data_IF_105356785394
#
_entry.id   IF_105356785394
#
_cell.length_a   1.000
_cell.length_b   1.000
_cell.length_c   1.000
_cell.angle_alpha   90.00
_cell.angle_beta   90.00
_cell.angle_gamma   90.00
#
_symmetry.space_group_name_H-M   'P 1'
#
loop_
_entity.id
_entity.type
_entity.pdbx_description
1 polymer ?
#
# COMPACT_ATOMS: atom_id res chain seq x y z
N UNK A 1 47.17 12.48 -35.08
CA UNK A 1 46.31 12.98 -34.60
C UNK A 1 45.87 11.66 -33.57
N UNK A 2 46.91 11.87 -32.70
CA UNK A 2 46.78 10.80 -31.84
C UNK A 2 45.64 10.90 -30.37
N UNK A 3 44.47 10.03 -30.63
CA UNK A 3 44.04 10.54 -29.40
C UNK A 3 44.38 10.00 -28.15
N UNK A 4 44.60 10.75 -27.32
CA UNK A 4 45.18 10.76 -26.03
C UNK A 4 44.27 9.34 -25.51
N UNK A 5 44.68 8.42 -25.17
CA UNK A 5 43.80 7.29 -24.56
C UNK A 5 43.10 7.60 -23.09
N UNK A 6 44.36 7.92 -21.87
CA UNK A 6 43.81 8.59 -20.95
C UNK A 6 42.43 9.49 -21.11
N UNK A 7 42.27 10.33 -21.82
CA UNK A 7 41.43 11.39 -21.51
C UNK A 7 39.82 10.54 -21.96
N UNK A 8 40.22 9.73 -22.93
CA UNK A 8 39.01 8.75 -23.01
C UNK A 8 38.45 7.68 -22.07
N UNK A 9 39.26 7.58 -20.71
CA UNK A 9 39.25 7.01 -19.61
C UNK A 9 38.95 7.96 -18.70
N UNK A 10 39.45 8.76 -18.40
CA UNK A 10 38.46 9.91 -18.06
C UNK A 10 37.01 10.45 -18.20
N UNK A 11 36.66 10.17 -18.95
CA UNK A 11 35.45 10.87 -19.70
C UNK A 11 34.22 9.17 -19.19
N UNK A 12 34.83 8.27 -19.43
CA UNK A 12 34.06 6.88 -19.09
C UNK A 12 34.17 6.79 -17.70
N UNK A 13 35.45 6.55 -16.68
CA UNK A 13 35.19 6.89 -15.72
C UNK A 13 34.29 8.39 -14.92
N UNK A 14 34.38 9.18 -15.42
CA UNK A 14 33.33 10.30 -15.45
C UNK A 14 32.16 9.69 -15.39
N UNK A 15 31.50 9.48 -16.72
CA UNK A 15 30.59 9.01 -17.13
C UNK A 15 29.70 7.70 -16.36
N UNK A 16 30.67 6.78 -15.88
CA UNK A 16 30.49 5.67 -14.89
C UNK A 16 30.04 6.08 -13.76
N UNK A 17 30.90 7.34 -12.99
CA UNK A 17 30.82 7.88 -11.55
C UNK A 17 29.40 8.81 -12.16
N UNK A 18 29.13 9.31 -12.47
CA UNK A 18 28.06 10.09 -12.44
C UNK A 18 26.08 9.38 -12.64
N UNK A 19 26.29 7.80 -13.41
CA UNK A 19 25.46 7.36 -12.76
C UNK A 19 25.40 6.49 -11.52
N UNK A 20 25.17 7.41 -10.68
CA UNK A 20 25.15 6.83 -9.38
C UNK A 20 23.61 6.61 -9.54
N UNK A 21 22.66 5.76 -9.93
CA UNK A 21 21.40 5.10 -9.97
C UNK A 21 21.06 5.47 -8.88
N UNK A 22 20.36 6.71 -8.40
CA UNK A 22 20.01 7.50 -7.10
C UNK A 22 19.01 6.01 -6.84
N UNK A 23 18.88 4.98 -6.27
CA UNK A 23 17.78 4.23 -6.27
C UNK A 23 16.78 4.91 -5.04
N UNK A 24 15.32 5.39 -5.88
CA UNK A 24 14.51 5.60 -4.63
C UNK A 24 14.73 5.38 -3.35
N UNK A 25 14.52 6.70 -2.53
CA UNK A 25 14.59 6.31 -1.17
C UNK A 25 13.02 7.07 -1.05
N UNK A 26 12.52 6.56 0.54
CA UNK A 26 11.70 7.51 0.95
C UNK A 26 12.14 8.53 1.56
N UNK A 27 11.53 9.67 0.78
CA UNK A 27 11.60 11.11 1.03
C UNK A 27 11.92 11.27 3.05
N UNK A 28 12.65 12.40 3.02
CA UNK A 28 12.66 13.18 5.10
C UNK A 28 11.28 13.28 5.02
N UNK A 29 10.56 13.12 6.63
CA UNK A 29 9.68 13.49 6.94
C UNK A 29 9.47 15.24 6.94
N UNK A 30 8.29 15.77 5.60
CA UNK A 30 8.13 17.43 6.33
C UNK A 30 6.79 17.63 6.96
N UNK A 31 6.28 18.33 6.98
CA UNK A 31 5.12 18.85 7.93
C UNK A 31 3.90 18.61 8.18
N UNK A 32 3.35 17.12 6.56
CA UNK A 32 2.62 16.74 6.56
C UNK A 32 2.02 15.11 7.33
N UNK A 33 1.35 14.53 7.12
CA UNK A 33 1.09 12.78 7.06
C UNK A 33 1.38 12.71 5.85
N UNK A 34 1.94 11.50 5.69
CA UNK A 34 2.52 11.50 4.05
C UNK A 34 1.84 9.73 4.43
N UNK A 35 0.97 9.22 3.34
CA UNK A 35 0.47 8.13 2.98
C UNK A 35 1.08 7.56 1.74
N UNK A 36 2.20 6.70 1.76
CA UNK A 36 2.57 6.42 0.17
C UNK A 36 1.93 4.70 0.35
N UNK A 37 1.92 4.23 -1.19
CA UNK A 37 1.39 2.80 -2.18
C UNK A 37 2.83 2.97 -2.77
N UNK A 38 3.04 1.76 -2.22
CA UNK A 38 4.30 0.83 -2.93
C UNK A 38 4.36 0.40 -4.24
N UNK A 39 4.47 0.13 -5.27
CA UNK A 39 4.86 -0.24 -6.37
C UNK A 39 5.05 -1.73 -5.94
N UNK A 40 5.05 -2.81 -5.05
CA UNK A 40 5.57 -4.00 -4.37
C UNK A 40 4.74 -5.29 -5.67
N UNK A 41 4.37 -5.04 -6.79
CA UNK A 41 3.78 -6.24 -7.84
C UNK A 41 2.52 -6.22 -7.70
N UNK A 42 2.56 -7.18 -7.77
CA UNK A 42 0.44 -8.29 -7.55
C UNK A 42 0.93 -8.34 -5.92
N UNK A 43 0.84 -7.16 -4.98
CA UNK A 43 0.76 -7.35 -3.74
C UNK A 43 0.83 -6.01 -2.89
N UNK A 44 0.80 -5.62 -1.66
CA UNK A 44 0.43 -4.31 -0.65
C UNK A 44 1.74 -3.82 -0.09
N UNK A 45 1.76 -2.68 -0.13
CA UNK A 45 2.90 -2.15 0.62
C UNK A 45 2.30 -0.49 0.88
N UNK A 46 1.78 -0.11 2.37
CA UNK A 46 1.34 1.20 2.54
C UNK A 46 2.31 1.63 3.94
N UNK A 47 3.10 2.81 3.49
CA UNK A 47 4.00 3.33 4.55
C UNK A 47 3.39 4.56 4.78
N UNK A 48 2.89 4.74 6.14
CA UNK A 48 2.47 6.15 7.09
C UNK A 48 4.14 6.38 7.50
N UNK A 49 4.18 7.70 7.16
CA UNK A 49 4.79 8.42 7.43
C UNK A 49 4.71 9.61 8.32
N UNK A 50 4.72 9.62 9.66
CA UNK A 50 4.31 10.79 10.43
C UNK A 50 5.51 12.71 10.09
N UNK A 51 4.30 12.79 10.34
CA UNK A 51 5.01 14.65 10.12
C UNK A 51 6.20 14.67 10.99
N UNK A 52 7.29 15.29 10.52
CA UNK A 52 8.11 15.84 11.14
C UNK A 52 8.24 16.40 12.46
N UNK A 53 9.28 16.64 13.48
CA UNK A 53 9.19 16.78 15.08
C UNK A 53 10.23 17.46 15.12
N UNK A 54 10.79 18.46 16.18
CA UNK A 54 11.60 18.93 16.17
C UNK A 54 12.93 17.77 16.74
N UNK A 55 12.87 16.69 17.07
CA UNK A 55 13.07 15.57 17.83
C UNK A 55 13.61 14.64 17.12
N UNK A 56 12.78 14.01 15.77
CA UNK A 56 13.24 13.51 14.98
C UNK A 56 13.33 13.68 13.32
N UNK A 57 14.78 13.46 12.85
CA UNK A 57 15.28 14.15 11.52
C UNK A 57 14.95 12.79 10.98
N UNK A 58 15.45 13.36 9.57
CA UNK A 58 15.53 12.31 8.43
C UNK A 58 13.84 11.97 8.10
N UNK A 59 13.62 10.94 7.87
CA UNK A 59 12.82 9.77 7.48
C UNK A 59 11.51 9.69 8.22
N UNK A 60 11.81 10.21 9.86
CA UNK A 60 10.80 9.97 10.74
C UNK A 60 10.73 8.95 11.28
N UNK A 61 9.45 8.94 11.80
CA UNK A 61 8.78 7.34 12.40
C UNK A 61 7.76 6.87 11.16
N UNK A 62 7.64 5.85 11.17
CA UNK A 62 6.87 5.36 9.93
C UNK A 62 6.21 4.09 10.83
N UNK A 63 4.52 3.69 10.25
CA UNK A 63 4.17 2.42 10.25
C UNK A 63 4.51 2.10 8.77
N UNK A 64 4.32 0.68 8.45
CA UNK A 64 4.06 -0.59 7.21
C UNK A 64 2.76 -1.04 7.34
N UNK A 65 1.90 -1.09 6.45
CA UNK A 65 0.82 -2.08 6.13
C UNK A 65 1.11 -2.90 5.41
N UNK A 66 1.34 -4.10 5.40
CA UNK A 66 1.93 -5.07 4.34
C UNK A 66 3.07 -4.71 3.64
N UNK A 67 3.83 -5.58 3.27
CA UNK A 67 5.48 -5.62 2.87
C UNK A 67 5.95 -6.55 1.63
N UNK A 68 4.38 -6.58 0.88
CA UNK A 68 4.75 -6.99 -0.55
C UNK A 68 4.85 -8.43 -0.97
N UNK A 69 5.34 -8.70 -2.08
CA UNK A 69 5.91 -10.22 -2.54
C UNK A 69 7.07 -9.97 -3.09
N UNK A 70 7.77 -11.67 -2.31
CA UNK A 70 9.66 -11.94 -3.30
C UNK A 70 9.05 -11.68 -4.89
N UNK A 71 7.63 -11.63 -5.66
CA UNK A 71 7.92 -12.42 -6.66
C UNK A 71 7.81 -11.03 -7.59
N UNK A 72 8.63 -11.50 -8.25
CA UNK A 72 8.98 -10.32 -9.21
C UNK A 72 9.37 -9.07 -8.88
N UNK A 73 9.88 -8.47 -9.93
CA UNK A 73 9.82 -6.58 -10.06
C UNK A 73 10.48 -5.70 -8.99
N UNK A 74 10.09 -5.80 -7.49
CA UNK A 74 10.65 -5.22 -6.25
C UNK A 74 11.33 -6.52 -5.41
N UNK A 75 12.90 -5.99 -5.52
CA UNK A 75 13.85 -7.14 -4.69
C UNK A 75 13.64 -6.47 -3.51
N UNK A 76 14.19 -7.22 -2.87
CA UNK A 76 14.38 -7.11 -1.08
C UNK A 76 15.44 -6.32 -0.64
N UNK A 77 16.13 -5.97 -1.66
CA UNK A 77 17.26 -4.91 -1.15
C UNK A 77 17.01 -3.46 -1.57
N UNK A 78 15.88 -3.24 -2.64
CA UNK A 78 15.29 -2.23 -3.45
C UNK A 78 14.30 -1.69 -2.12
N UNK A 79 13.58 -2.70 -1.60
CA UNK A 79 12.87 -2.25 -0.68
C UNK A 79 13.53 -1.97 0.50
N UNK A 80 14.08 -2.54 0.95
CA UNK A 80 15.43 -2.62 2.45
C UNK A 80 15.95 -1.24 2.06
N UNK A 81 16.63 -0.61 0.96
CA UNK A 81 17.29 0.92 0.61
C UNK A 81 15.98 1.80 0.30
N UNK A 82 14.66 1.73 0.24
CA UNK A 82 13.79 2.57 -0.01
C UNK A 82 13.47 2.81 1.24
N UNK A 83 13.31 1.83 2.67
CA UNK A 83 12.86 2.29 3.81
C UNK A 83 14.24 2.84 4.82
N UNK A 84 15.62 2.76 4.44
CA UNK A 84 16.56 2.79 4.99
C UNK A 84 16.63 4.27 5.56
N UNK A 85 17.02 4.31 7.10
CA UNK A 85 17.01 5.78 7.69
C UNK A 85 15.91 5.93 8.68
N UNK A 86 14.67 5.05 8.28
CA UNK A 86 13.44 5.35 8.86
C UNK A 86 13.62 4.41 10.10
N UNK A 87 12.89 5.04 11.03
CA UNK A 87 12.06 4.44 12.65
C UNK A 87 11.24 3.98 12.00
N UNK A 88 10.88 2.52 12.25
CA UNK A 88 9.57 1.57 11.91
C UNK A 88 8.92 1.55 13.25
N UNK A 89 8.06 1.58 13.50
CA UNK A 89 7.24 2.05 14.91
C UNK A 89 5.67 0.48 14.73
N UNK A 90 5.78 0.31 13.84
CA UNK A 90 4.77 -0.89 13.43
C UNK A 90 4.85 -1.77 12.44
N UNK A 91 4.24 -2.80 12.26
CA UNK A 91 4.37 -3.01 10.86
C UNK A 91 2.85 -3.95 11.14
N UNK A 92 1.70 -4.16 10.27
CA UNK A 92 0.31 -4.84 10.55
C UNK A 92 0.54 -5.25 9.04
N UNK A 93 0.35 -6.58 9.48
CA UNK A 93 0.49 -7.67 8.14
C UNK A 93 -1.24 -7.80 8.58
N UNK A 94 -2.10 -7.78 7.24
CA UNK A 94 -3.70 -7.72 7.26
C UNK A 94 -3.70 -9.08 6.84
N UNK A 95 -3.30 -10.19 6.31
CA UNK A 95 -3.70 -11.76 5.88
C UNK A 95 -2.46 -12.24 5.59
N UNK A 96 -2.65 -13.67 5.44
CA UNK A 96 -1.28 -14.49 5.27
C UNK A 96 -0.99 -14.87 3.90
N UNK A 97 -1.12 -13.84 3.15
CA UNK A 97 -0.86 -14.16 1.77
C UNK A 97 0.61 -13.51 1.44
N UNK A 98 0.95 -14.34 0.77
CA UNK A 98 2.29 -13.95 0.51
C UNK A 98 2.93 -12.62 -0.39
N UNK A 99 1.80 -12.33 -1.13
CA UNK A 99 2.14 -10.72 -1.45
C UNK A 99 1.94 -9.84 -0.65
N UNK A 100 1.47 -10.12 0.50
CA UNK A 100 1.54 -9.06 1.70
C UNK A 100 2.33 -9.32 2.61
N UNK A 101 3.35 -10.29 3.05
CA UNK A 101 4.26 -10.08 4.16
C UNK A 101 5.58 -10.68 3.49
N UNK A 102 5.49 -11.16 2.15
CA UNK A 102 6.81 -11.67 1.84
C UNK A 102 8.31 -10.69 2.14
N UNK A 103 8.25 -9.72 2.05
CA UNK A 103 9.50 -9.20 2.30
C UNK A 103 9.24 -8.21 3.42
N UNK A 104 8.86 -8.69 4.87
CA UNK A 104 9.20 -8.17 5.90
C UNK A 104 10.49 -8.33 6.62
N UNK A 105 11.36 -9.56 5.94
CA UNK A 105 12.63 -9.95 6.52
C UNK A 105 13.12 -8.73 6.25
N UNK A 106 12.90 -7.72 5.03
CA UNK A 106 13.91 -7.02 4.73
C UNK A 106 13.41 -5.98 5.77
N UNK A 107 12.05 -5.78 6.76
CA UNK A 107 12.36 -4.88 7.64
C UNK A 107 12.33 -5.51 9.07
N UNK A 108 12.49 -6.53 9.51
CA UNK A 108 13.09 -6.91 10.33
C UNK A 108 14.43 -7.25 10.81
N UNK A 109 15.12 -7.48 9.41
CA UNK A 109 16.72 -7.34 9.18
C UNK A 109 17.32 -6.14 9.12
N UNK A 110 16.65 -5.20 8.73
CA UNK A 110 17.27 -4.51 8.05
C UNK A 110 17.48 -3.00 8.96
N UNK A 111 16.70 -3.06 9.82
CA UNK A 111 16.50 -1.72 11.42
C UNK A 111 16.80 -1.95 12.52
N UNK A 112 17.97 -1.13 13.01
CA UNK A 112 18.43 -1.38 14.38
C UNK A 112 17.56 -1.56 15.60
N UNK A 113 16.19 -0.97 15.59
CA UNK A 113 14.95 -1.18 16.17
C UNK A 113 13.98 -2.09 15.55
N UNK A 114 13.78 -3.89 16.56
CA UNK A 114 12.64 -4.64 15.59
C UNK A 114 11.17 -3.72 16.01
N UNK A 115 10.45 -3.29 14.45
CA UNK A 115 9.60 -2.95 14.64
C UNK A 115 8.28 -4.08 15.84
N UNK A 116 6.88 -3.23 16.33
CA UNK A 116 5.70 -4.66 16.71
C UNK A 116 5.11 -4.54 15.64
N UNK A 117 4.75 -5.82 15.66
CA UNK A 117 4.13 -6.33 13.79
C UNK A 117 2.96 -6.97 14.67
N UNK A 118 1.88 -6.01 14.12
CA UNK A 118 0.46 -6.79 14.11
C UNK A 118 -0.03 -7.68 13.20
N UNK A 119 -0.51 -8.50 13.77
CA UNK A 119 -0.90 -9.50 12.00
C UNK A 119 -2.92 -10.79 12.65
N UNK A 120 -3.00 -10.85 11.91
CA UNK A 120 -4.77 -11.56 12.24
C UNK A 120 -4.81 -12.89 12.23
N UNK A 121 -4.01 -13.69 11.32
CA UNK A 121 -4.04 -15.23 12.05
C UNK A 121 -2.73 -15.88 12.68
N UNK A 122 -2.88 -17.06 13.32
CA UNK A 122 -1.58 -17.55 13.50
C UNK A 122 -0.48 -17.56 12.65
N UNK A 123 0.81 -17.08 13.39
CA UNK A 123 2.24 -17.46 12.84
C UNK A 123 2.64 -18.42 11.63
N UNK A 124 1.64 -19.88 12.06
CA UNK A 124 2.16 -20.67 11.49
C UNK A 124 1.74 -20.33 9.83
N UNK A 125 0.68 -19.35 9.69
CA UNK A 125 0.45 -19.49 8.27
C UNK A 125 1.24 -18.35 7.49
N UNK A 126 2.05 -17.66 8.44
CA UNK A 126 3.11 -16.79 7.42
C UNK A 126 4.51 -17.67 7.18
N UNK A 127 4.09 -18.68 6.01
CA UNK A 127 5.85 -19.20 5.93
C UNK A 127 6.38 -18.64 4.73
N UNK A 128 7.97 -18.92 5.11
CA UNK A 128 8.76 -18.75 4.28
C UNK A 128 9.73 -17.36 5.10
N UNK A 129 8.86 -16.65 6.02
CA UNK A 129 9.26 -15.86 6.86
C UNK A 129 10.14 -16.00 8.27
N UNK A 130 10.97 -14.53 8.64
CA UNK A 130 11.14 -14.82 10.09
C UNK A 130 10.28 -14.63 10.93
N UNK A 131 9.79 -15.25 11.85
CA UNK A 131 9.00 -15.07 13.14
C UNK A 131 9.42 -14.14 14.07
N UNK A 132 9.06 -12.92 14.30
CA UNK A 132 8.80 -11.98 15.33
C UNK A 132 9.28 -12.06 16.73
N UNK A 133 10.15 -11.79 17.54
CA UNK A 133 10.17 -12.01 18.65
C UNK A 133 8.56 -12.09 19.35
N UNK A 134 8.75 -12.59 20.73
CA UNK A 134 6.94 -12.64 21.12
C UNK A 134 6.86 -11.81 21.59
N UNK A 135 7.41 -10.69 22.22
CA UNK A 135 6.70 -9.80 22.93
C UNK A 135 6.97 -8.00 21.94
N UNK A 136 7.44 -8.58 20.94
CA UNK A 136 6.76 -7.91 19.65
C UNK A 136 5.60 -7.93 18.25
N UNK A 137 5.38 -9.16 18.77
CA UNK A 137 4.39 -9.87 17.61
C UNK A 137 2.99 -9.80 18.59
N UNK A 138 1.90 -9.16 18.29
CA UNK A 138 0.60 -9.07 18.13
C UNK A 138 -0.48 -9.66 17.63
N UNK A 139 -1.06 -10.76 18.00
CA UNK A 139 -2.70 -11.03 16.85
C UNK A 139 -3.52 -10.29 17.24
N UNK A 140 -4.21 -9.63 16.59
CA UNK A 140 -5.14 -9.42 16.41
C UNK A 140 -6.40 -10.36 15.94
N UNK A 141 -7.24 -10.95 17.11
CA UNK A 141 -8.15 -12.04 16.85
C UNK A 141 -9.41 -11.49 16.35
N UNK A 142 -10.36 -12.19 15.79
CA UNK A 142 -11.80 -11.86 15.62
C UNK A 142 -12.63 -10.90 16.15
N UNK A 143 -12.76 -9.92 15.25
CA UNK A 143 -13.43 -8.47 16.09
C UNK A 143 -14.33 -7.62 14.52
N UNK A 144 -15.15 -7.06 14.64
CA UNK A 144 -16.20 -6.13 14.12
C UNK A 144 -16.69 -5.30 14.72
N UNK A 145 -16.09 -4.00 14.15
CA UNK A 145 -16.69 -2.19 14.76
C UNK A 145 -15.38 -2.04 15.61
N UNK A 146 -14.91 -0.80 16.20
CA UNK A 146 -14.20 0.04 16.90
C UNK A 146 -14.34 -0.61 18.21
N UNK A 147 -15.67 -0.61 18.56
CA UNK A 147 -15.71 -1.11 20.04
C UNK A 147 -15.18 -2.63 20.29
N UNK A 148 -15.59 -3.42 20.00
CA UNK A 148 -15.57 -5.02 19.93
C UNK A 148 -13.73 -5.20 19.43
N UNK A 149 -13.04 -4.18 18.30
CA UNK A 149 -11.96 -4.49 17.97
C UNK A 149 -10.92 -4.08 19.33
N UNK A 150 -11.36 -2.92 19.96
CA UNK A 150 -10.33 -2.03 21.04
C UNK A 150 -9.06 -2.12 20.74
N UNK A 151 -8.89 -1.83 19.86
CA UNK A 151 -7.39 -1.92 19.12
C UNK A 151 -7.42 -0.38 18.78
N UNK A 152 -6.68 0.79 19.03
CA UNK A 152 -5.96 2.05 18.63
C UNK A 152 -4.48 1.92 18.83
N UNK A 153 -3.97 2.32 18.43
CA UNK A 153 -3.06 2.67 17.71
C UNK A 153 -2.19 4.02 17.69
N UNK A 154 -1.46 4.73 18.69
CA UNK A 154 -0.64 6.49 18.34
C UNK A 154 0.43 6.20 17.39
N UNK A 155 0.19 6.24 16.56
CA UNK A 155 1.63 6.22 15.03
C UNK A 155 2.30 7.24 15.41
N UNK A 156 2.67 7.97 15.76
CA UNK A 156 3.22 9.31 16.36
C UNK A 156 2.95 9.75 17.60
N UNK A 157 4.68 10.00 18.07
CA UNK A 157 4.39 10.12 19.51
C UNK A 157 4.14 11.65 19.87
N UNK A 158 3.93 12.16 18.99
CA UNK A 158 3.76 14.18 18.94
C UNK A 158 2.73 14.60 18.66
N UNK A 159 1.97 13.82 17.65
CA UNK A 159 0.93 14.09 16.96
C UNK A 159 -0.55 13.09 17.14
N UNK A 160 -1.74 13.60 17.37
CA UNK A 160 -3.00 12.96 16.86
C UNK A 160 -3.08 12.02 15.63
N UNK A 161 -2.15 11.61 15.00
CA UNK A 161 -1.80 10.39 14.33
C UNK A 161 -2.32 8.92 15.09
N UNK A 162 -3.71 8.49 14.87
CA UNK A 162 -4.26 7.04 15.27
C UNK A 162 -4.50 6.01 14.01
N UNK A 163 -4.76 4.70 14.52
CA UNK A 163 -4.88 3.73 13.82
C UNK A 163 -5.93 3.42 14.13
N UNK A 164 -7.17 2.76 13.60
CA UNK A 164 -8.12 2.25 14.79
C UNK A 164 -8.25 0.98 13.82
N UNK A 165 -7.82 -0.51 14.32
CA UNK A 165 -8.76 -1.73 13.92
C UNK A 165 -10.18 -1.57 13.72
N UNK A 166 -10.65 -1.84 12.55
CA UNK A 166 -12.29 -1.69 12.38
C UNK A 166 -12.76 -3.29 12.30
N UNK A 167 -11.90 -4.46 11.79
CA UNK A 167 -12.22 -5.78 11.73
C UNK A 167 -10.66 -6.59 11.61
N UNK A 168 -11.14 -7.73 12.20
CA UNK A 168 -9.86 -9.24 11.86
C UNK A 168 -10.55 -10.11 11.63
N UNK A 169 -9.73 -11.25 11.11
CA UNK A 169 -9.86 -12.62 11.29
C UNK A 169 -11.64 -12.75 11.29
N UNK A 170 -12.20 -12.53 10.05
CA UNK A 170 -13.91 -12.78 10.10
C UNK A 170 -14.25 -14.13 9.38
N UNK A 171 -12.81 -14.92 8.30
CA UNK A 171 -12.71 -15.63 8.02
C UNK A 171 -12.70 -16.92 9.01
N UNK A 172 -12.26 -16.56 10.12
CA UNK A 172 -11.13 -17.19 11.62
C UNK A 172 -10.30 -17.89 10.84
N UNK A 173 -9.64 -17.56 9.81
CA UNK A 173 -8.03 -17.69 9.68
C UNK A 173 -8.46 -19.54 8.83
N UNK A 174 -9.56 -19.62 7.96
CA UNK A 174 -9.80 -20.41 7.12
C UNK A 174 -9.19 -20.96 5.88
N UNK A 175 -9.72 -21.33 4.76
CA UNK A 175 -9.07 -21.52 3.35
C UNK A 175 -9.15 -20.68 2.51
N UNK A 176 -9.15 -19.53 2.92
CA UNK A 176 -9.80 -17.81 2.67
C UNK A 176 -9.23 -16.70 3.32
N UNK A 177 -7.79 -16.44 3.09
CA UNK A 177 -6.99 -15.71 3.85
C UNK A 177 -7.67 -14.50 3.81
N UNK A 178 -8.10 -13.76 2.93
CA UNK A 178 -8.47 -12.74 2.27
C UNK A 178 -10.10 -12.04 2.99
N UNK A 179 -10.52 -13.55 3.82
CA UNK A 179 -11.73 -12.73 4.95
C UNK A 179 -11.26 -12.54 6.09
N UNK A 180 -9.96 -12.85 6.52
CA UNK A 180 -8.95 -12.49 7.68
C UNK A 180 -8.41 -11.07 8.03
N UNK A 181 -8.53 -10.43 6.52
CA UNK A 181 -7.57 -9.08 6.70
C UNK A 181 -8.00 -8.29 7.70
N UNK A 182 -7.08 -7.41 8.72
CA UNK A 182 -6.99 -6.63 9.23
C UNK A 182 -7.60 -5.83 8.28
N UNK A 183 -8.94 -4.83 8.91
CA UNK A 183 -9.46 -3.52 8.47
C UNK A 183 -9.08 -2.53 8.90
N UNK A 184 -8.35 -1.31 9.06
CA UNK A 184 -7.88 -0.33 9.41
C UNK A 184 -8.52 1.04 9.59
N UNK A 185 -8.19 1.73 10.25
CA UNK A 185 -9.17 3.40 9.65
C UNK A 185 -7.88 4.15 10.53
N UNK A 186 -7.42 5.03 9.81
CA UNK A 186 -6.19 6.00 10.25
C UNK A 186 -6.87 7.51 10.59
N UNK A 187 -6.53 8.22 11.26
CA UNK A 187 -6.98 9.89 11.02
C UNK A 187 -5.72 10.36 11.60
N UNK A 188 -6.01 11.69 11.05
CA UNK A 188 -5.17 12.59 11.52
C UNK A 188 -5.89 14.02 10.75
N UNK A 189 -6.24 14.98 11.77
CA UNK A 189 -7.08 16.56 11.63
C UNK A 189 -8.16 16.36 10.99
N UNK A 190 -9.27 15.52 11.32
CA UNK A 190 -10.45 15.14 10.51
C UNK A 190 -9.99 14.50 9.00
N UNK A 191 -9.21 13.73 8.50
CA UNK A 191 -8.96 13.11 7.52
C UNK A 191 -8.71 11.59 8.07
N UNK A 192 -9.76 10.66 7.28
CA UNK A 192 -9.29 9.54 7.29
C UNK A 192 -8.99 8.83 6.29
N UNK A 193 -8.05 7.73 6.88
CA UNK A 193 -7.92 6.65 5.83
C UNK A 193 -8.26 5.37 6.00
N UNK A 194 -9.20 4.22 4.84
CA UNK A 194 -9.62 3.22 5.01
C UNK A 194 -8.62 2.53 4.68
N UNK A 195 -7.93 1.36 5.30
CA UNK A 195 -7.08 0.69 4.46
C UNK A 195 -7.48 -0.95 5.02
N UNK A 196 -8.33 -1.56 4.13
CA UNK A 196 -9.37 -3.01 3.96
C UNK A 196 -8.12 -4.28 3.95
N UNK A 197 -6.99 -3.93 3.69
CA UNK A 197 -6.43 -5.02 2.96
C UNK A 197 -7.11 -6.03 1.93
N UNK A 198 -6.86 -7.62 1.49
CA UNK A 198 -8.16 -7.67 0.92
C UNK A 198 -9.10 -8.65 1.08
N UNK A 199 -9.97 -7.58 1.92
CA UNK A 199 -11.27 -7.99 2.04
C UNK A 199 -12.32 -8.33 1.18
N UNK A 200 -12.43 -9.47 1.54
CA UNK A 200 -13.34 -10.01 0.08
C UNK A 200 -14.00 -11.42 1.57
N UNK A 201 -14.98 -11.61 1.00
CA UNK A 201 -16.04 -12.57 1.79
C UNK A 201 -17.63 -13.11 0.82
N UNK A 202 -18.55 -13.46 1.43
CA UNK A 202 -19.70 -14.01 0.51
C UNK A 202 -20.37 -13.16 0.89
N UNK A 203 -21.72 -12.82 0.34
CA UNK A 203 -22.76 -11.82 0.79
C UNK A 203 -22.89 -11.28 2.49
N UNK A 204 -23.56 -13.05 3.25
CA UNK A 204 -23.96 -12.36 4.41
C UNK A 204 -22.60 -12.08 5.46
N UNK A 205 -20.68 -12.16 4.87
CA UNK A 205 -19.86 -11.68 5.60
C UNK A 205 -19.46 -10.07 5.36
N UNK A 206 -20.05 -10.16 4.05
CA UNK A 206 -19.94 -8.33 3.83
C UNK A 206 -20.88 -7.73 4.48
N UNK A 207 -21.75 -8.14 4.78
CA UNK A 207 -22.78 -7.63 5.36
C UNK A 207 -23.30 -7.23 7.04
N UNK A 208 -22.50 -8.72 6.89
CA UNK A 208 -22.37 -8.58 8.96
C UNK A 208 -20.58 -7.33 8.98
N UNK A 209 -20.31 -7.44 8.16
CA UNK A 209 -18.87 -6.56 8.16
C UNK A 209 -19.51 -4.93 8.04
N UNK A 210 -20.21 -4.46 6.82
CA UNK A 210 -21.13 -3.39 6.88
C UNK A 210 -22.39 -3.38 8.17
N UNK A 211 -23.11 -3.92 8.80
CA UNK A 211 -23.81 -3.85 10.44
C UNK A 211 -22.73 -3.81 11.63
N UNK A 212 -21.56 -4.02 11.70
CA UNK A 212 -21.11 -4.36 12.60
C UNK A 212 -19.98 -3.48 12.94
N UNK A 213 -19.21 -2.42 11.53
CA UNK A 213 -18.59 -1.44 11.44
C UNK A 213 -19.47 -0.56 11.15
N UNK A 214 -20.86 -0.39 11.08
CA UNK A 214 -21.36 0.80 11.22
C UNK A 214 -20.55 2.28 9.80
N UNK A 215 -21.15 3.09 10.87
CA UNK A 215 -20.31 4.56 10.52
C UNK A 215 -18.89 4.39 10.24
N UNK A 216 -18.23 3.70 11.55
CA UNK A 216 -16.52 3.62 11.22
C UNK A 216 -15.73 3.41 10.16
N UNK A 217 -16.40 3.05 9.33
CA UNK A 217 -15.70 2.73 7.59
C UNK A 217 -15.49 4.11 6.98
N UNK A 218 -16.58 5.07 7.45
CA UNK A 218 -16.48 6.27 6.63
C UNK A 218 -14.83 6.85 6.11
N UNK A 219 -14.57 6.82 4.94
CA UNK A 219 -13.24 7.36 4.82
C UNK A 219 -13.32 8.53 3.91
N UNK A 220 -12.38 9.24 4.02
CA UNK A 220 -12.04 10.22 2.76
C UNK A 220 -10.92 10.02 1.53
N UNK A 221 -10.10 9.04 2.40
CA UNK A 221 -9.14 7.98 1.17
C UNK A 221 -9.48 6.48 1.47
N UNK A 222 -9.91 5.75 0.69
CA UNK A 222 -9.62 4.36 0.60
C UNK A 222 -8.63 3.74 -0.66
N UNK A 223 -8.14 2.77 0.55
CA UNK A 223 -7.01 1.60 -0.37
C UNK A 223 -8.46 0.37 -0.90
N UNK A 224 -8.62 0.33 -1.95
CA UNK A 224 -9.60 -1.02 -2.34
C UNK A 224 -8.75 -2.23 -1.88
N UNK A 225 -10.14 -2.87 -1.85
CA UNK A 225 -9.74 -4.33 -1.63
C UNK A 225 -9.29 -5.23 -2.70
N UNK A 226 -8.38 -6.08 -2.32
CA UNK A 226 -8.04 -7.04 -2.89
C UNK A 226 -7.20 -6.82 -4.35
N UNK A 227 -6.39 -5.47 -4.36
CA UNK A 227 -5.30 -4.85 -5.19
C UNK A 227 -6.83 -4.57 -6.43
N UNK A 228 -7.89 -4.12 -6.01
CA UNK A 228 -9.36 -3.04 -7.35
C UNK A 228 -9.63 -4.32 -7.59
N UNK A 229 -9.78 -5.78 -7.09
CA UNK A 229 -10.87 -6.56 -7.69
C UNK A 229 -12.57 -5.90 -7.33
N UNK A 230 -13.20 -6.30 -8.67
CA UNK A 230 -14.37 -5.88 -8.47
C UNK A 230 -15.67 -7.30 -8.06
N UNK A 231 -16.48 -7.42 -7.40
CA UNK A 231 -17.65 -8.31 -7.38
C UNK A 231 -18.45 -8.10 -8.73
N UNK A 232 -18.50 -8.99 -9.79
CA UNK A 232 -19.12 -8.90 -10.11
C UNK A 232 -20.05 -10.74 -10.29
N UNK A 233 -19.45 -11.63 -10.59
CA UNK A 233 -19.94 -12.94 -10.62
C UNK A 233 -18.69 -13.62 -9.84
N UNK A 234 -19.99 -14.54 -8.48
CA UNK A 234 -18.59 -15.20 -7.65
C UNK A 234 -19.09 -15.57 -6.22
N UNK A 235 -19.03 -16.25 -5.77
CA UNK A 235 -19.63 -16.89 -4.36
C UNK A 235 -18.69 -16.39 -3.34
N UNK A 236 -18.10 -15.22 -3.84
CA UNK A 236 -16.66 -13.76 -2.91
C UNK A 236 -17.17 -12.61 -3.70
N UNK A 237 -17.17 -11.85 -2.77
CA UNK A 237 -17.34 -10.21 -3.07
C UNK A 237 -16.15 -9.17 -2.28
N UNK A 238 -15.67 -8.34 -2.84
CA UNK A 238 -15.05 -6.88 -2.84
C UNK A 238 -15.69 -5.93 -3.34
N UNK A 239 -14.99 -4.39 -3.03
CA UNK A 239 -15.56 -3.82 -3.24
C UNK A 239 -16.92 -3.40 -4.15
N UNK A 240 -17.96 -4.11 -3.34
CA UNK A 240 -19.63 -4.12 -4.09
C UNK A 240 -19.90 -2.65 -3.81
N UNK A 241 -20.86 -2.52 -4.76
CA UNK A 241 -21.52 -0.64 -4.28
C UNK A 241 -21.72 -0.41 -3.56
N UNK A 242 -22.70 -1.14 -2.20
CA UNK A 242 -22.73 -0.37 -1.05
C UNK A 242 -21.98 -0.21 -0.04
N UNK A 243 -20.81 -1.25 -0.18
CA UNK A 243 -19.42 -1.22 0.64
C UNK A 243 -18.73 0.12 0.25
N UNK A 244 -18.86 0.45 -1.21
CA UNK A 244 -18.04 2.07 -1.93
C UNK A 244 -18.98 2.85 -1.10
N UNK A 245 -20.31 2.64 -1.77
CA UNK A 245 -21.15 4.19 -0.65
C UNK A 245 -21.04 4.14 0.77
N UNK A 246 -20.98 2.81 1.69
CA UNK A 246 -20.33 3.31 3.17
C UNK A 246 -19.79 3.77 3.45
N UNK A 247 -18.41 2.99 2.40
CA UNK A 247 -17.10 3.88 2.43
C UNK A 247 -16.86 5.37 2.48
N UNK A 248 -17.81 5.83 1.34
CA UNK A 248 -17.83 6.97 1.08
C UNK A 248 -16.91 8.42 0.79
N UNK A 249 -15.64 7.29 0.09
CA UNK A 249 -14.62 8.35 -0.02
C UNK A 249 -14.30 9.05 -1.03
N UNK A 250 -13.61 10.24 -1.05
CA UNK A 250 -12.96 10.92 -1.99
C UNK A 250 -11.92 11.02 -3.23
N UNK A 251 -10.93 9.70 -2.24
CA UNK A 251 -9.87 9.57 -3.28
C UNK A 251 -9.78 8.20 -2.73
N UNK A 252 -9.17 7.26 -4.11
CA UNK A 252 -8.90 5.63 -3.95
C UNK A 252 -7.86 5.52 -4.84
N UNK A 253 -7.25 4.12 -3.97
CA UNK A 253 -5.87 4.08 -4.25
C UNK A 253 -5.86 2.34 -4.47
N UNK A 254 -5.00 1.76 -5.52
CA UNK A 254 -5.05 0.17 -5.30
C UNK A 254 -3.77 0.14 -5.58
N UNK A 255 -2.53 -0.67 -4.48
CA UNK A 255 -1.37 -1.56 -5.10
C UNK A 255 -2.11 -2.68 -6.24
N UNK A 256 -1.38 -2.56 -7.62
CA UNK A 256 -1.71 -3.85 -8.33
C UNK A 256 -0.60 -4.41 -9.36
N UNK A 257 -0.35 -5.21 -9.27
CA UNK A 257 1.23 -5.70 -10.58
C UNK A 257 1.26 -5.42 -12.04
N UNK A 258 -0.58 -5.54 -12.00
CA UNK A 258 -1.16 -5.84 -13.58
C UNK A 258 -1.00 -6.89 -13.77
N UNK A 259 -1.04 -8.15 -13.25
CA UNK A 259 -0.45 -9.40 -13.70
C UNK A 259 -1.77 -10.07 -14.57
N UNK A 260 -1.84 -10.54 -15.29
CA UNK A 260 -2.24 -11.29 -16.58
C UNK A 260 -3.51 -12.40 -15.45
N UNK A 261 -3.19 -12.95 -14.62
CA UNK A 261 -3.40 -14.06 -13.95
C UNK A 261 -4.80 -13.73 -13.48
N UNK A 262 -4.28 -12.72 -12.52
CA UNK A 262 -5.60 -12.17 -11.40
C UNK A 262 -6.52 -10.77 -11.84
N UNK A 263 -6.03 -10.22 -13.18
CA UNK A 263 -6.50 -9.18 -13.72
C UNK A 263 -7.36 -7.96 -13.23
N UNK A 264 -5.84 -7.83 -12.05
CA UNK A 264 -6.53 -6.57 -11.22
C UNK A 264 -5.88 -5.28 -11.46
N UNK A 265 -6.14 -4.35 -11.52
CA UNK A 265 -7.62 -3.74 -10.92
C UNK A 265 -8.60 -4.15 -11.80
N UNK A 266 -9.68 -4.02 -12.14
CA UNK A 266 -10.73 -4.41 -12.60
C UNK A 266 -11.29 -2.91 -13.13
N UNK A 267 -11.61 -2.58 -14.63
CA UNK A 267 -12.12 -1.52 -15.08
C UNK A 267 -12.93 -1.53 -14.89
N UNK A 268 -14.57 -2.49 -14.81
CA UNK A 268 -15.32 -1.79 -14.05
C UNK A 268 -15.65 -1.45 -12.34
N UNK A 269 -14.57 -1.64 -12.04
CA UNK A 269 -14.54 -0.80 -10.49
C UNK A 269 -14.18 0.60 -10.67
N UNK A 270 -13.60 0.86 -11.33
CA UNK A 270 -13.42 2.09 -12.18
C UNK A 270 -14.40 2.98 -12.50
N UNK A 271 -15.19 2.48 -13.47
CA UNK A 271 -16.64 3.10 -13.96
C UNK A 271 -17.65 3.55 -12.75
N UNK A 272 -17.49 2.38 -11.81
CA UNK A 272 -18.67 2.12 -10.63
C UNK A 272 -18.02 3.48 -9.55
N UNK A 273 -16.63 3.60 -9.38
CA UNK A 273 -16.48 4.82 -8.91
C UNK A 273 -16.48 6.03 -9.23
N UNK A 274 -15.71 6.09 -10.61
CA UNK A 274 -16.11 7.23 -11.53
C UNK A 274 -17.12 7.49 -12.06
N UNK A 275 -18.38 6.88 -12.09
CA UNK A 275 -19.27 7.31 -12.87
C UNK A 275 -20.83 7.99 -11.33
N UNK A 276 -20.15 6.93 -10.41
CA UNK A 276 -21.37 7.29 -10.02
C UNK A 276 -20.93 7.73 -7.93
N UNK A 277 -19.69 8.05 -7.51
CA UNK A 277 -19.41 8.29 -6.36
C UNK A 277 -18.69 9.60 -5.96
N UNK A 278 -18.06 9.77 -7.00
CA UNK A 278 -17.17 11.51 -7.02
C UNK A 278 -17.20 12.39 -7.98
N UNK A 279 -17.61 13.40 -7.34
CA UNK A 279 -17.41 14.52 -8.60
C UNK A 279 -16.14 15.43 -8.30
N UNK A 280 -15.15 15.28 -7.42
CA UNK A 280 -13.87 15.84 -7.10
C UNK A 280 -13.06 14.93 -8.81
N UNK A 281 -12.63 16.72 -8.85
CA UNK A 281 -11.41 16.25 -9.76
C UNK A 281 -10.08 16.59 -9.42
N UNK A 282 -9.09 15.82 -9.92
CA UNK A 282 -7.35 16.50 -10.04
C UNK A 282 -6.90 16.59 -10.94
N UNK A 283 -5.49 16.90 -11.16
CA UNK A 283 -4.54 16.94 -12.15
C UNK A 283 -4.57 15.96 -13.17
N UNK A 284 -4.95 15.94 -13.98
CA UNK A 284 -4.76 14.66 -15.19
C UNK A 284 -3.38 13.59 -15.00
N UNK A 285 -4.07 12.20 -14.72
CA UNK A 285 -3.01 11.33 -14.82
C UNK A 285 -3.25 10.24 -15.44
N UNK A 286 -2.53 9.03 -15.25
CA UNK A 286 -2.69 8.24 -15.80
C UNK A 286 -2.97 6.66 -14.91
N UNK A 287 -4.20 5.71 -15.92
CA UNK A 287 -4.64 4.69 -14.84
C UNK A 287 -4.58 3.68 -15.63
N UNK A 288 -4.89 2.67 -15.00
CA UNK A 288 -4.84 1.32 -15.90
C UNK A 288 -5.60 0.67 -15.08
N UNK A 289 -6.40 -0.71 -16.06
CA UNK A 289 -7.41 -1.74 -15.58
C UNK A 289 -7.55 -2.88 -16.33
N UNK A 290 -8.26 -3.85 -16.20
CA UNK A 290 -8.17 -4.85 -16.93
C UNK A 290 -9.54 -4.86 -17.21
N UNK A 291 -10.08 -4.66 -18.84
CA UNK A 291 -11.29 -5.03 -19.84
C UNK A 291 -10.26 -5.55 -21.06
N UNK A 292 -10.91 -6.23 -22.22
CA UNK A 292 -10.61 -6.82 -23.14
C UNK A 292 -9.56 -6.19 -24.07
N UNK A 293 -9.13 -5.34 -24.05
CA UNK A 293 -8.09 -4.20 -24.52
C UNK A 293 -7.02 -3.79 -23.08
N UNK A 294 -5.43 -4.20 -22.74
CA UNK A 294 -4.45 -3.06 -21.58
C UNK A 294 -4.84 -1.84 -22.04
N UNK A 295 -5.27 -0.76 -22.07
CA UNK A 295 -5.34 0.62 -22.63
C UNK A 295 -5.10 1.64 -21.25
N UNK A 296 -3.73 2.61 -21.08
CA UNK A 296 -3.66 3.45 -20.32
C UNK A 296 -4.93 4.16 -20.69
N UNK A 297 -5.70 4.68 -19.37
CA UNK A 297 -6.32 5.85 -19.42
C UNK A 297 -5.78 7.07 -19.15
N UNK A 298 -6.00 8.09 -19.89
CA UNK A 298 -6.13 9.73 -18.80
C UNK A 298 -7.29 9.59 -17.93
N UNK A 299 -7.22 10.19 -16.68
CA UNK A 299 -8.04 10.52 -16.13
C UNK A 299 -8.03 11.83 -15.40
N UNK A 300 -9.22 12.85 -14.56
CA UNK A 300 -9.00 13.59 -13.96
C UNK A 300 -9.84 13.42 -12.71
N UNK A 301 -9.83 11.98 -12.66
CA UNK A 301 -10.88 11.29 -11.41
C UNK A 301 -9.70 10.58 -10.02
N UNK A 302 -10.09 11.00 -8.93
CA UNK A 302 -8.94 10.77 -7.68
C UNK A 302 -9.14 9.27 -7.75
N UNK A 303 -8.44 8.26 -8.25
CA UNK A 303 -8.05 6.82 -8.04
C UNK A 303 -7.26 6.45 -8.85
N UNK A 304 -6.35 5.94 -8.03
CA UNK A 304 -4.92 5.53 -8.48
C UNK A 304 -4.19 4.26 -8.59
N UNK A 305 -3.09 3.69 -9.31
CA UNK A 305 -2.63 2.55 -9.28
C UNK A 305 -1.43 2.65 -9.19
N UNK A 306 -0.88 1.95 -8.74
CA UNK A 306 0.69 1.77 -8.21
C UNK A 306 1.54 1.53 -9.64
N UNK A 307 1.04 0.82 -10.43
CA UNK A 307 1.43 -0.09 -11.77
C UNK A 307 0.82 0.65 -12.93
N UNK A 308 1.07 0.95 -13.63
CA UNK A 308 0.70 1.42 -15.40
C UNK A 308 1.28 0.68 -16.58
N UNK A 309 0.24 0.60 -17.44
CA UNK A 309 1.09 0.12 -18.52
C UNK A 309 0.86 1.64 -19.69
N UNK A 310 2.35 1.42 -19.86
CA UNK A 310 2.59 2.48 -20.63
C UNK A 310 3.28 2.09 -21.99
N UNK A 311 2.65 2.08 -23.42
CA UNK A 311 3.43 1.45 -24.55
C UNK A 311 4.04 0.36 -24.46
N UNK A 312 2.72 -0.63 -23.80
CA UNK A 312 3.01 -2.47 -23.82
C UNK A 312 4.06 -2.00 -22.67
N UNK A 313 4.66 -1.40 -21.88
CA UNK A 313 6.11 -1.48 -20.75
C UNK A 313 5.00 -1.45 -19.31
N UNK A 314 5.28 -2.13 -18.17
CA UNK A 314 4.97 -2.20 -16.91
C UNK A 314 5.63 -0.98 -16.53
N UNK A 315 5.22 0.21 -15.77
CA UNK A 315 5.88 1.04 -15.41
C UNK A 315 5.38 1.48 -14.02
N UNK A 316 5.77 1.18 -12.68
CA UNK A 316 5.87 1.66 -11.80
C UNK A 316 5.81 2.62 -10.99
N UNK A 317 4.76 3.37 -9.98
CA UNK A 317 4.60 4.29 -9.39
C UNK A 317 4.59 4.60 -8.23
N UNK A 318 4.86 5.50 -7.33
CA UNK A 318 4.55 5.83 -5.51
C UNK A 318 3.16 6.31 -5.77
N UNK A 319 2.11 5.96 -5.54
CA UNK A 319 1.15 7.42 -5.07
C UNK A 319 1.53 7.80 -3.52
N UNK A 320 1.41 9.34 -3.86
CA UNK A 320 1.98 9.69 -2.38
C UNK A 320 0.24 10.50 -1.96
N UNK A 321 -0.14 10.36 -0.44
CA UNK A 321 -1.22 11.84 -0.11
C UNK A 321 -0.64 12.11 0.70
N UNK A 322 -0.60 13.67 0.93
CA UNK A 322 0.08 14.50 1.35
C UNK A 322 -0.98 14.78 2.37
N UNK A 323 -1.16 14.70 3.48
CA UNK A 323 -1.84 15.51 4.89
C UNK A 323 -1.85 16.60 5.54
N UNK A 324 -2.13 17.64 5.11
CA UNK A 324 -1.87 18.77 5.75
C UNK A 324 -2.34 19.13 7.18
N UNK A 325 -1.89 19.59 8.12
CA UNK A 325 -2.19 19.59 9.36
C UNK A 325 -3.74 20.85 9.30
N UNK A 326 -4.18 21.21 8.05
CA UNK A 326 -5.42 21.76 7.89
C UNK A 326 -6.95 21.09 7.32
N UNK A 327 -6.32 19.89 7.00
CA UNK A 327 -7.28 18.45 6.87
C UNK A 327 -7.05 18.50 5.14
N UNK A 328 -6.33 19.42 4.13
CA UNK A 328 -6.09 19.44 2.32
C UNK A 328 -5.44 17.97 2.38
N UNK A 329 -6.50 17.02 1.28
CA UNK A 329 -5.24 15.88 1.16
C UNK A 329 -4.53 16.44 -0.35
N UNK A 330 -3.27 15.95 -0.84
CA UNK A 330 -2.83 16.43 -1.95
C UNK A 330 -2.19 15.34 -2.14
N UNK A 331 -3.02 14.55 -3.62
CA UNK A 331 -2.07 13.74 -4.13
C UNK A 331 -1.16 13.58 -4.62
N UNK A 332 -0.34 12.62 -4.74
CA UNK A 332 0.56 12.87 -6.65
C UNK A 332 1.28 11.79 -6.74
N UNK A 333 1.50 11.16 -8.22
CA UNK A 333 1.90 10.22 -8.33
C UNK A 333 3.59 10.64 -9.11
N UNK A 334 4.51 9.56 -8.31
CA UNK A 334 5.60 9.55 -8.90
C UNK A 334 6.89 8.23 -9.47
N UNK A 335 7.41 8.09 -10.68
CA UNK A 335 7.87 7.33 -11.48
C UNK A 335 8.92 6.51 -10.20
N UNK A 336 8.36 5.34 -10.18
CA UNK A 336 9.84 4.21 -9.33
C UNK A 336 10.73 3.90 -10.21
N UNK A 337 11.58 4.50 -10.24
CA UNK A 337 12.77 3.95 -10.74
C UNK A 337 13.85 3.10 -10.33
N UNK A 338 13.08 2.13 -9.73
CA UNK A 338 14.13 1.25 -8.68
C UNK A 338 14.35 -0.09 -9.72
N UNK A 339 15.21 -0.18 -9.80
CA UNK A 339 15.69 -1.68 -10.54
C UNK A 339 14.80 -2.44 -11.40
N UNK A 340 13.83 -2.05 -12.07
CA UNK A 340 12.99 -2.87 -12.94
C UNK A 340 13.97 -3.34 -14.26
N UNK A 341 15.54 -3.82 -13.45
CA UNK A 341 15.80 -4.93 -15.15
C UNK A 341 15.78 -6.07 -14.63
N UNK A 342 14.66 -7.03 -15.37
CA UNK A 342 15.10 -7.72 -15.43
C UNK A 342 14.55 -8.53 -16.47
N UNK A 343 15.38 -9.17 -17.21
CA UNK A 343 15.79 -9.35 -18.78
C UNK A 343 14.70 -8.91 -19.49
N UNK A 344 15.34 -8.10 -20.30
CA UNK A 344 15.09 -8.32 -22.03
C UNK A 344 14.84 -9.82 -22.47
N UNK A 345 13.78 -9.55 -23.25
CA UNK A 345 13.94 -10.69 -24.19
C UNK A 345 15.34 -10.86 -24.92
N UNK A 346 16.41 -11.95 -24.93
CA UNK A 346 17.07 -12.40 -26.12
C UNK A 346 16.27 -13.07 -26.89
#
# INVERSE_FOLDING_TARGET
MSFNLLSVYLFIAGLVIHVSLCSPQLPDADDNLNIYALPVGQGDCTVIQCPKTRTVKGKGVITIIDAGTRKNHFKKEAFGHYLKGATIKYVILTHPHTDHYNLIDSILEGHTETPKVYHSCDWTKYKGVKKPKPNKLTRIKNCIGKKKCNRELKLCDSRSVTLTVIASEQGKCGKHPNEDSIVSKITYNGVSTLISGDLEGNDKMINAFLQGAGAEIKADIYRLAHHGAYAETGSKQCNRPDLLRAVGASYYFSSSGLDDKYRHPRCKLYHEITKNRTNLKVKNHHYTCYEDVKKPYTTNKPIYVTTLEENKKRKDYVIRFAIKKVGTIIPSITPFNGALKGRQEL
#
